data_IF_501545692050
#
_entry.id   IF_501545692050
#
_cell.length_a   1.000
_cell.length_b   1.000
_cell.length_c   1.000
_cell.angle_alpha   90.00
_cell.angle_beta   90.00
_cell.angle_gamma   90.00
#
_symmetry.space_group_name_H-M   'P 1'
#
loop_
_entity.id
_entity.type
_entity.pdbx_description
1 polymer ?
#
# COMPACT_ATOMS: atom_id res chain seq x y z
N UNK A 1 -23.62 17.96 -17.55
CA UNK A 1 -22.30 18.51 -16.53
C UNK A 1 -22.00 17.12 -15.76
N UNK A 2 -20.77 16.52 -16.43
CA UNK A 2 -20.29 15.76 -16.23
C UNK A 2 -19.41 15.79 -14.93
N UNK A 3 -20.20 14.68 -13.62
CA UNK A 3 -19.07 15.12 -12.42
C UNK A 3 -18.07 14.10 -12.60
N UNK A 4 -16.84 15.16 -12.87
CA UNK A 4 -15.11 14.44 -12.68
C UNK A 4 -15.36 13.69 -11.43
N UNK A 5 -15.62 12.57 -11.25
CA UNK A 5 -15.19 11.48 -10.20
C UNK A 5 -13.68 11.69 -9.84
N UNK A 6 -13.36 12.88 -8.86
CA UNK A 6 -11.83 12.50 -7.98
C UNK A 6 -11.73 11.43 -7.91
N UNK A 7 -10.84 10.82 -8.25
CA UNK A 7 -10.33 9.14 -7.94
C UNK A 7 -9.90 9.13 -6.75
N UNK A 8 -10.97 8.35 -6.45
CA UNK A 8 -11.03 7.68 -4.94
C UNK A 8 -9.85 6.44 -4.53
N UNK A 9 -8.87 6.69 -5.80
CA UNK A 9 -7.94 5.41 -5.48
C UNK A 9 -6.75 5.92 -5.06
N UNK A 10 -5.94 5.56 -4.09
CA UNK A 10 -4.84 5.67 -3.35
C UNK A 10 -3.71 5.65 -4.44
N UNK A 11 -2.84 6.44 -5.13
CA UNK A 11 -1.38 6.72 -5.93
C UNK A 11 -0.54 6.49 -4.87
N UNK A 12 0.64 6.10 -5.74
CA UNK A 12 1.64 5.49 -4.95
C UNK A 12 2.95 5.94 -6.10
N UNK A 13 3.59 6.32 -5.21
CA UNK A 13 4.97 6.25 -5.94
C UNK A 13 6.18 5.57 -5.64
N UNK A 14 7.22 5.79 -6.40
CA UNK A 14 8.34 4.72 -6.55
C UNK A 14 9.03 3.98 -5.42
N UNK A 15 9.58 3.13 -5.18
CA UNK A 15 9.15 1.82 -4.16
C UNK A 15 10.86 2.36 -3.48
N UNK A 16 11.27 2.42 -2.11
CA UNK A 16 12.37 2.40 -2.12
C UNK A 16 12.92 1.30 -0.95
N UNK A 17 13.83 0.27 -1.01
CA UNK A 17 14.48 -0.67 -0.07
C UNK A 17 15.47 -0.22 0.50
N UNK A 18 15.50 -0.76 1.62
CA UNK A 18 16.65 -0.39 3.04
C UNK A 18 17.38 -1.71 3.40
N UNK A 19 18.05 -1.80 3.76
CA UNK A 19 18.52 -3.45 4.08
C UNK A 19 18.38 -3.96 5.66
N UNK A 20 17.37 -3.93 5.72
CA UNK A 20 16.87 -4.75 7.44
C UNK A 20 16.04 -5.82 6.04
N UNK A 21 16.22 -7.15 5.79
CA UNK A 21 15.66 -7.91 4.84
C UNK A 21 14.22 -7.49 4.28
N UNK A 22 14.23 -7.22 3.17
CA UNK A 22 13.08 -7.06 2.34
C UNK A 22 12.00 -6.43 2.47
N UNK A 23 12.29 -5.34 3.47
CA UNK A 23 11.59 -4.25 3.74
C UNK A 23 10.93 -3.37 2.30
N UNK A 24 10.28 -3.00 1.66
CA UNK A 24 9.62 -2.03 0.58
C UNK A 24 8.93 -1.08 0.35
N UNK A 25 9.07 0.26 0.77
CA UNK A 25 8.71 1.53 1.24
C UNK A 25 8.28 2.52 0.09
N UNK A 26 7.06 2.09 -0.04
CA UNK A 26 5.90 3.64 -1.51
C UNK A 26 5.91 4.77 -0.51
N UNK A 27 5.96 6.23 -0.92
CA UNK A 27 5.08 6.99 -0.68
C UNK A 27 3.58 7.36 -0.94
N UNK A 28 2.97 7.52 -0.69
CA UNK A 28 1.30 7.53 -1.02
C UNK A 28 1.12 9.19 -1.52
N UNK A 29 1.35 9.32 -2.80
CA UNK A 29 0.96 10.43 -3.73
C UNK A 29 0.25 11.21 -3.24
N UNK A 30 0.64 12.56 -3.09
CA UNK A 30 -0.21 13.44 -2.68
C UNK A 30 -0.52 13.53 -1.02
N UNK A 31 0.28 12.80 -0.63
CA UNK A 31 0.30 12.82 1.41
C UNK A 31 1.79 12.81 1.53
N UNK A 32 2.17 12.81 3.05
CA UNK A 32 3.02 12.65 3.64
C UNK A 32 3.33 11.21 4.52
N UNK A 33 2.17 10.36 4.04
CA UNK A 33 2.61 9.01 4.39
C UNK A 33 3.06 8.33 3.51
N UNK A 34 3.73 6.99 4.06
CA UNK A 34 4.65 6.27 3.50
C UNK A 34 4.03 5.31 3.96
N UNK A 35 3.90 4.07 2.94
CA UNK A 35 3.39 2.86 2.92
C UNK A 35 4.62 1.91 2.57
N UNK A 36 4.74 0.71 3.67
CA UNK A 36 5.82 0.00 3.75
C UNK A 36 5.15 -1.53 3.89
N UNK A 37 6.01 -2.28 2.97
CA UNK A 37 5.86 -3.70 3.10
C UNK A 37 7.06 -4.75 3.53
N UNK A 38 6.61 -5.43 4.27
CA UNK A 38 7.91 -6.28 5.23
C UNK A 38 7.31 -8.04 5.20
N UNK A 39 8.24 -8.60 5.25
CA UNK A 39 8.16 -10.05 5.99
C UNK A 39 7.58 -9.92 7.30
N UNK A 40 6.12 -10.69 8.12
CA UNK A 40 6.22 -11.08 9.28
C UNK A 40 7.45 -11.47 9.93
N UNK A 41 7.50 -11.65 11.11
CA UNK A 41 8.45 -12.59 11.49
C UNK A 41 8.13 -13.97 11.87
N UNK A 42 9.39 -14.57 11.70
CA UNK A 42 8.90 -16.27 11.40
C UNK A 42 8.51 -16.54 10.05
N UNK A 43 8.19 -16.33 9.31
CA UNK A 43 7.64 -16.54 7.62
C UNK A 43 8.70 -16.49 7.24
N UNK A 44 8.60 -17.46 6.01
CA UNK A 44 9.55 -17.78 5.03
C UNK A 44 9.82 -16.43 3.92
N UNK A 45 10.98 -15.88 3.09
CA UNK A 45 10.74 -14.59 2.88
C UNK A 45 10.15 -15.46 1.45
N UNK A 46 8.62 -14.11 1.24
CA UNK A 46 7.80 -14.33 0.23
C UNK A 46 8.19 -13.82 -1.26
N UNK A 47 7.69 -15.00 -2.16
CA UNK A 47 8.73 -14.62 -3.37
C UNK A 47 7.94 -13.26 -4.02
N UNK A 48 6.82 -12.72 -3.33
CA UNK A 48 5.81 -11.38 -3.88
C UNK A 48 6.78 -10.69 -3.61
N UNK A 49 7.50 -10.24 -2.44
CA UNK A 49 8.05 -9.39 -2.10
C UNK A 49 9.99 -8.93 -2.56
N UNK A 50 10.14 -10.16 -3.37
CA UNK A 50 11.60 -10.59 -4.00
C UNK A 50 11.33 -9.93 -5.54
N UNK A 51 9.71 -10.24 -6.36
CA UNK A 51 9.36 -9.76 -7.53
C UNK A 51 9.71 -7.60 -7.30
N UNK A 52 9.78 -7.21 -6.52
CA UNK A 52 9.57 -5.51 -6.32
C UNK A 52 10.93 -4.93 -6.50
N UNK A 53 11.18 -4.38 -7.56
CA UNK A 53 12.35 -3.59 -8.20
C UNK A 53 12.58 -2.58 -7.24
N UNK A 54 13.56 -1.79 -6.91
CA UNK A 54 14.05 -0.18 -6.18
C UNK A 54 13.69 0.45 -7.12
N UNK A 55 12.94 1.90 -7.27
CA UNK A 55 12.75 2.59 -7.79
C UNK A 55 11.35 2.19 -8.81
N UNK A 56 10.96 1.20 -8.89
CA UNK A 56 9.63 0.51 -9.77
C UNK A 56 8.72 1.54 -8.93
N UNK A 57 7.97 1.99 -10.15
CA UNK A 57 6.45 2.67 -9.43
C UNK A 57 5.58 1.97 -8.58
N UNK A 58 4.94 1.49 -7.41
CA UNK A 58 4.22 0.68 -6.81
C UNK A 58 2.99 1.56 -6.69
N UNK A 59 1.84 0.44 -7.27
CA UNK A 59 0.35 0.58 -7.75
C UNK A 59 -0.55 -0.31 -7.22
N UNK A 60 -1.65 -0.05 -7.30
CA UNK A 60 -2.71 -0.70 -6.17
C UNK A 60 -2.79 -2.21 -6.90
N UNK A 61 -2.70 -2.37 -8.31
CA UNK A 61 -2.29 -3.91 -9.08
C UNK A 61 -1.39 -4.62 -8.32
N UNK A 62 -0.10 -4.21 -7.79
CA UNK A 62 0.78 -4.82 -8.09
C UNK A 62 0.61 -5.26 -6.03
N UNK A 63 -0.26 -4.31 -5.36
CA UNK A 63 -0.56 -4.44 -3.70
C UNK A 63 -1.54 -5.75 -4.08
N UNK A 64 -2.71 -5.71 -4.63
CA UNK A 64 -3.17 -6.86 -4.82
C UNK A 64 -2.54 -7.89 -5.21
N UNK A 65 -1.33 -8.19 -5.65
CA UNK A 65 -0.93 -9.22 -5.80
C UNK A 65 -0.21 -10.06 -4.97
N UNK A 66 0.31 -8.71 -4.24
CA UNK A 66 1.54 -9.21 -3.07
C UNK A 66 0.93 -9.31 -1.81
N UNK A 67 -0.51 -8.72 -1.86
CA UNK A 67 -1.34 -9.00 -0.23
C UNK A 67 -2.94 -8.83 -0.65
N UNK A 68 -3.29 -9.68 -1.47
CA UNK A 68 -4.56 -10.39 -1.90
C UNK A 68 -4.92 -10.39 -0.55
N UNK A 69 -4.87 -10.83 0.80
CA UNK A 69 -5.80 -10.48 1.64
C UNK A 69 -5.48 -9.32 2.66
N UNK A 70 -5.32 -8.16 2.14
CA UNK A 70 -5.23 -7.58 2.75
C UNK A 70 -6.69 -6.90 3.31
N UNK A 71 -7.83 -6.93 2.75
CA UNK A 71 -9.34 -6.32 2.07
C UNK A 71 -9.83 -7.22 3.68
N UNK A 72 -10.54 -6.28 4.34
CA UNK A 72 -11.02 -6.34 5.86
C UNK A 72 -10.29 -6.67 6.94
N UNK A 73 -8.96 -6.64 7.00
CA UNK A 73 -8.19 -7.02 7.98
C UNK A 73 -7.85 -5.90 9.42
N UNK A 74 -8.31 -6.06 10.81
CA UNK A 74 -8.27 -5.03 11.53
C UNK A 74 -6.62 -4.54 11.44
N UNK A 75 -6.30 -3.04 11.58
CA UNK A 75 -5.20 -2.45 11.97
C UNK A 75 -4.70 -2.02 13.14
N UNK A 76 -3.98 -2.05 13.82
CA UNK A 76 -3.20 -1.53 14.94
C UNK A 76 -2.65 -0.14 14.72
N UNK A 77 -3.12 0.87 15.59
CA UNK A 77 -2.24 2.39 15.57
C UNK A 77 -1.14 2.24 17.23
N UNK A 78 -0.22 2.31 17.00
CA UNK A 78 0.97 2.52 17.75
C UNK A 78 1.80 3.78 17.47
N UNK A 79 3.00 3.97 18.36
CA UNK A 79 3.85 5.25 18.12
C UNK A 79 4.71 3.79 17.04
N UNK A 80 5.15 4.48 16.00
CA UNK A 80 6.44 3.94 15.04
C UNK A 80 7.67 3.42 16.25
N UNK A 81 8.09 2.16 15.85
CA UNK A 81 9.33 1.55 16.43
C UNK A 81 10.57 2.04 15.85
N UNK A 82 10.27 2.39 14.28
CA UNK A 82 11.66 2.39 13.43
C UNK A 82 11.72 3.91 13.05
N UNK A 83 10.92 4.88 13.12
CA UNK A 83 10.74 6.38 12.90
C UNK A 83 10.41 6.73 13.88
N UNK A 84 10.40 8.37 13.66
CA UNK A 84 9.78 9.08 14.57
C UNK A 84 8.77 9.47 13.46
N UNK A 85 7.33 9.52 14.60
CA UNK A 85 6.14 9.18 14.72
C UNK A 85 5.41 8.26 15.16
N UNK A 86 4.02 8.11 13.79
CA UNK A 86 2.98 7.07 14.31
C UNK A 86 3.20 5.84 13.27
N UNK A 87 2.90 4.91 13.29
CA UNK A 87 2.25 4.18 12.63
C UNK A 87 0.87 3.07 12.35
N UNK A 88 0.04 2.70 11.56
CA UNK A 88 -0.75 1.97 10.95
C UNK A 88 -0.31 0.47 10.67
N UNK A 89 -0.72 -0.37 11.32
CA UNK A 89 -0.48 -1.48 10.76
C UNK A 89 -1.19 -2.76 10.77
N UNK A 90 -0.86 -3.79 10.10
CA UNK A 90 -1.39 -4.96 10.16
C UNK A 90 -1.05 -6.05 9.49
N UNK A 91 -1.21 -7.48 9.42
CA UNK A 91 -0.74 -8.18 8.90
C UNK A 91 -1.18 -9.05 7.60
N UNK A 92 -1.11 -9.40 6.47
CA UNK A 92 -1.48 -10.18 5.66
C UNK A 92 -1.04 -10.77 4.50
N UNK A 93 -1.29 -12.31 4.13
CA UNK A 93 -0.40 -13.19 3.62
C UNK A 93 1.35 -13.03 4.25
N UNK A 94 1.37 -13.42 5.33
CA UNK A 94 2.84 -13.63 5.96
C UNK A 94 3.39 -12.33 5.79
N UNK A 95 2.55 -10.73 5.26
CA UNK A 95 3.67 -9.48 4.97
C UNK A 95 2.77 -8.61 6.77
N UNK A 96 3.68 -7.88 7.02
CA UNK A 96 3.41 -6.80 7.85
C UNK A 96 3.21 -5.42 6.87
N UNK A 97 2.25 -5.42 6.56
CA UNK A 97 1.98 -3.53 5.98
C UNK A 97 1.85 -2.58 6.65
N UNK A 98 2.29 -1.31 6.24
CA UNK A 98 2.46 -0.58 7.42
C UNK A 98 2.07 0.92 6.72
N UNK A 99 1.78 1.69 7.44
CA UNK A 99 1.33 3.04 6.49
C UNK A 99 2.27 3.59 8.15
N UNK A 100 2.98 4.93 7.55
CA UNK A 100 3.30 5.47 8.65
C UNK A 100 3.41 6.92 8.41
N UNK A 101 3.25 7.77 8.99
CA UNK A 101 3.38 9.10 9.28
C UNK A 101 4.42 9.93 10.09
N UNK A 102 5.69 10.49 9.74
CA UNK A 102 5.73 11.33 10.53
C UNK A 102 5.54 12.02 11.78
N UNK A 103 6.00 12.07 12.95
CA UNK A 103 5.68 13.50 14.10
C UNK A 103 5.48 14.71 13.37
N UNK A 104 4.53 15.04 13.08
CA UNK A 104 3.71 16.22 12.77
C UNK A 104 3.07 16.88 13.99
N UNK A 105 3.01 18.36 13.83
CA UNK A 105 2.34 18.94 14.71
C UNK A 105 0.85 18.63 15.21
N UNK A 106 0.30 17.85 15.16
CA UNK A 106 -1.32 17.02 14.76
C UNK A 106 -1.39 15.94 16.43
N UNK A 107 -2.47 15.87 16.55
CA UNK A 107 -2.48 15.28 18.18
C UNK A 107 -2.51 13.59 17.18
N UNK A 108 -2.23 12.78 18.21
CA UNK A 108 -2.30 11.17 17.85
C UNK A 108 -3.62 10.77 17.16
N UNK A 109 -4.91 11.56 18.09
CA UNK A 109 -6.26 10.91 17.28
C UNK A 109 -6.40 11.47 15.57
N UNK A 110 -5.87 12.69 15.43
CA UNK A 110 -5.80 13.33 13.76
C UNK A 110 -4.44 11.72 13.26
N UNK A 111 -3.79 12.14 13.54
CA UNK A 111 -2.90 11.63 12.87
C UNK A 111 -3.21 9.57 12.30
N UNK A 112 -3.95 8.97 13.64
CA UNK A 112 -4.75 7.61 13.39
C UNK A 112 -5.65 7.84 12.87
N UNK A 113 -6.19 9.27 12.65
CA UNK A 113 -7.53 9.07 11.59
C UNK A 113 -7.32 9.15 9.88
N UNK A 114 -5.99 10.20 9.90
CA UNK A 114 -5.28 10.35 8.88
C UNK A 114 -4.97 8.82 8.08
N UNK A 115 -4.03 8.23 8.85
CA UNK A 115 -3.65 6.87 8.41
C UNK A 115 -4.94 5.75 8.51
N UNK A 116 -5.49 6.14 8.81
CA UNK A 116 -7.09 5.11 8.92
C UNK A 116 -8.03 5.28 7.97
N UNK A 117 -7.85 6.49 7.73
CA UNK A 117 -8.36 7.45 6.02
C UNK A 117 -7.98 6.47 4.91
N UNK A 118 -6.46 7.01 4.39
CA UNK A 118 -5.21 6.49 4.14
C UNK A 118 -5.99 4.63 3.72
N UNK A 119 -5.62 4.24 4.94
CA UNK A 119 -6.11 2.14 4.82
C UNK A 119 -7.27 2.11 4.34
N UNK A 120 -8.16 2.29 5.13
CA UNK A 120 -9.55 2.25 4.01
C UNK A 120 -9.64 2.73 2.31
N UNK A 121 -9.28 3.82 2.21
CA UNK A 121 -9.21 4.39 0.68
C UNK A 121 -8.31 2.71 -0.16
N UNK A 122 -7.13 2.64 0.29
CA UNK A 122 -6.13 1.11 -0.18
C UNK A 122 -7.46 -0.08 -0.09
N UNK A 123 -8.10 -0.33 0.78
CA UNK A 123 -8.86 -1.16 1.05
C UNK A 123 -10.09 -1.20 -0.32
N UNK A 124 -10.76 -0.13 -0.08
CA UNK A 124 -11.76 0.62 -1.12
C UNK A 124 -10.43 -0.03 -2.38
N UNK A 125 -10.22 0.46 -2.80
CA UNK A 125 -9.16 0.46 -3.87
C UNK A 125 -8.60 -0.99 -4.84
N UNK A 126 -8.62 -2.10 -3.35
CA UNK A 126 -8.16 -3.34 -3.63
C UNK A 126 -9.41 -4.56 -4.11
N UNK A 127 -10.24 -3.66 -3.55
CA UNK A 127 -11.84 -4.19 -4.03
C UNK A 127 -12.61 -4.03 -5.03
N UNK A 128 -11.95 -2.55 -5.89
CA UNK A 128 -12.61 -2.01 -6.61
C UNK A 128 -11.78 -1.27 -8.13
N UNK A 129 -10.39 -1.78 -7.67
CA UNK A 129 -9.47 -1.22 -8.30
C UNK A 129 -8.95 -2.35 -9.26
N UNK A 130 -9.39 -3.39 -9.20
CA UNK A 130 -9.30 -4.93 -9.99
C UNK A 130 -10.07 -5.19 -10.63
N UNK A 131 -10.79 -4.83 -11.81
CA UNK A 131 -11.62 -4.69 -12.50
C UNK A 131 -10.93 -6.37 -13.55
N UNK A 132 -11.69 -7.50 -13.81
CA UNK A 132 -10.94 -8.74 -14.23
C UNK A 132 -11.08 -8.59 -15.71
N UNK A 133 -11.25 -7.15 -16.22
CA UNK A 133 -11.85 -7.49 -17.43
C UNK A 133 -10.74 -6.07 -18.28
N UNK A 134 -9.47 -6.32 -17.75
CA UNK A 134 -8.50 -5.69 -18.71
C UNK A 134 -7.52 -6.67 -19.28
N UNK A 135 -8.46 -7.63 -20.00
CA UNK A 135 -7.68 -8.60 -20.93
C UNK A 135 -8.46 -8.92 -22.03
N UNK A 136 -8.82 -7.76 -22.71
CA UNK A 136 -9.33 -8.12 -24.43
C UNK A 136 -9.18 -6.62 -24.77
N UNK A 137 -8.43 -6.64 -26.11
CA UNK A 137 -8.75 -6.23 -27.57
C UNK A 137 -8.00 -5.44 -28.03
N UNK A 138 -7.39 -5.57 -29.02
CA UNK A 138 -7.34 -6.51 -30.52
C UNK A 138 -6.52 -6.70 -30.58
N UNK A 139 -5.86 -8.69 -30.76
CA UNK A 139 -4.90 -8.82 -32.03
C UNK A 139 -5.97 -9.03 -32.88
N UNK A 140 -5.10 -9.05 -34.40
CA UNK A 140 -5.95 -9.40 -35.58
C UNK A 140 -6.81 -8.17 -36.53
N UNK A 141 -5.94 -7.12 -37.68
CA UNK A 141 -6.93 -7.39 -38.72
C UNK A 141 -5.64 -7.44 -39.69
N UNK A 142 -4.97 -8.21 -40.38
CA UNK A 142 -4.48 -8.97 -41.22
C UNK A 142 -5.81 -8.44 -42.77
N UNK A 143 -5.16 -7.63 -43.63
CA UNK A 143 -5.42 -7.53 -44.68
C UNK A 143 -4.37 -6.13 -45.62
#
# INVERSE_FOLDING_TARGET
MMANFRTTRPEFGNVEAYARRHRRIAPVLGTTIQLSLQQAERANPSGSLKRLVDGSAFNVELLSTIVPSLRGLIWEFRRSAVAAGFELITVADDIEVILLTEEDSGSPFELEGRLRGIAARIVVALEYGVSPYSSAVVAESST
#
